data_IF_877728000185
#
_entry.id   IF_877728000185
#
_cell.length_a   1.000
_cell.length_b   1.000
_cell.length_c   1.000
_cell.angle_alpha   90.00
_cell.angle_beta   90.00
_cell.angle_gamma   90.00
#
_symmetry.space_group_name_H-M   'P 1'
#
loop_
_entity.id
_entity.type
_entity.pdbx_description
1 polymer ?
#
# COMPACT_ATOMS: atom_id res chain seq x y z
N UNK A 1 65.77 -9.54 12.94
CA UNK A 1 65.85 -10.29 11.53
C UNK A 1 67.14 -11.17 11.79
N UNK A 2 67.11 -12.43 11.64
CA UNK A 2 68.14 -13.37 11.98
C UNK A 2 68.72 -13.83 10.82
N UNK A 3 68.53 -13.62 9.67
CA UNK A 3 68.80 -14.03 8.00
C UNK A 3 68.45 -15.30 7.84
N UNK A 4 67.93 -15.97 8.57
CA UNK A 4 67.09 -17.47 8.32
C UNK A 4 66.02 -17.35 7.44
N UNK A 5 66.22 -17.75 6.05
CA UNK A 5 64.74 -18.15 5.38
C UNK A 5 63.69 -18.40 6.22
N UNK A 6 62.55 -18.11 6.25
CA UNK A 6 61.15 -18.99 6.51
C UNK A 6 60.10 -18.81 5.43
N UNK A 7 59.48 -20.02 5.35
CA UNK A 7 58.48 -20.15 4.16
C UNK A 7 57.13 -19.77 4.83
N UNK A 8 56.86 -18.19 4.83
CA UNK A 8 55.41 -18.15 5.30
C UNK A 8 54.52 -18.55 4.14
N UNK A 9 53.32 -19.04 4.63
CA UNK A 9 52.34 -19.32 4.34
C UNK A 9 51.33 -18.29 4.04
N UNK A 10 51.00 -17.56 2.73
CA UNK A 10 49.78 -16.44 2.68
C UNK A 10 48.29 -17.06 2.36
N UNK A 11 47.77 -17.40 3.61
CA UNK A 11 46.52 -17.40 2.90
C UNK A 11 45.58 -16.43 2.58
N UNK A 12 45.18 -16.59 1.34
CA UNK A 12 44.46 -15.38 0.22
C UNK A 12 43.35 -15.91 0.68
N UNK A 13 42.43 -15.08 1.20
CA UNK A 13 40.46 -14.79 0.70
C UNK A 13 40.20 -14.30 -0.23
N UNK A 14 39.62 -14.76 -1.51
CA UNK A 14 39.66 -14.39 -2.69
C UNK A 14 37.90 -14.12 -2.23
N UNK A 15 37.56 -12.83 -2.26
CA UNK A 15 36.85 -11.84 -1.81
C UNK A 15 35.98 -11.22 -3.36
N UNK A 16 35.03 -12.11 -4.06
CA UNK A 16 34.38 -12.38 -5.29
C UNK A 16 33.66 -10.89 -5.04
N UNK A 17 33.83 -9.65 -5.70
CA UNK A 17 32.81 -8.44 -5.61
C UNK A 17 31.82 -8.51 -6.17
N UNK A 18 30.81 -8.10 -5.31
CA UNK A 18 28.93 -8.36 -5.63
C UNK A 18 28.97 -7.63 -7.17
N UNK A 19 28.38 -8.14 -7.61
CA UNK A 19 27.75 -7.46 -9.05
C UNK A 19 28.19 -8.10 -10.37
N UNK A 20 29.31 -9.45 -10.39
CA UNK A 20 30.23 -9.80 -11.51
C UNK A 20 29.34 -9.99 -12.36
N UNK A 21 29.67 -9.76 -13.80
CA UNK A 21 28.93 -9.77 -15.28
C UNK A 21 28.13 -11.13 -15.39
N UNK A 22 28.92 -12.57 -14.67
CA UNK A 22 28.45 -13.68 -14.85
C UNK A 22 26.74 -13.79 -13.92
N UNK A 23 27.11 -12.89 -12.50
CA UNK A 23 25.64 -13.05 -11.88
C UNK A 23 24.47 -11.91 -12.33
N UNK A 24 24.60 -10.24 -12.48
CA UNK A 24 24.71 -9.68 -13.42
C UNK A 24 23.58 -10.04 -15.16
N UNK A 25 24.11 -10.81 -15.09
CA UNK A 25 23.59 -11.45 -16.92
C UNK A 25 22.38 -12.57 -16.56
N UNK A 26 22.10 -13.02 -15.36
CA UNK A 26 21.34 -13.80 -14.68
C UNK A 26 19.84 -13.14 -14.57
N UNK A 27 19.86 -12.26 -14.62
CA UNK A 27 18.80 -10.79 -14.04
C UNK A 27 18.18 -10.57 -15.51
N UNK A 28 17.44 -11.53 -16.18
CA UNK A 28 16.69 -10.96 -17.70
C UNK A 28 15.27 -11.71 -17.89
N UNK A 29 14.55 -12.28 -17.05
CA UNK A 29 13.63 -12.94 -16.93
C UNK A 29 12.45 -11.73 -16.17
N UNK A 30 11.42 -11.59 -16.84
CA UNK A 30 10.40 -11.06 -15.93
C UNK A 30 9.56 -11.75 -14.81
N UNK A 31 10.21 -11.65 -13.69
CA UNK A 31 9.60 -12.85 -12.06
C UNK A 31 8.02 -12.03 -11.87
N UNK A 32 8.01 -10.90 -11.77
CA UNK A 32 6.71 -10.30 -11.77
C UNK A 32 6.18 -8.96 -11.87
N UNK A 33 5.32 -8.35 -12.33
CA UNK A 33 4.93 -7.11 -12.52
C UNK A 33 3.23 -6.82 -12.39
N UNK A 34 3.74 -5.31 -11.85
CA UNK A 34 1.98 -4.50 -11.19
C UNK A 34 2.06 -3.32 -11.67
N UNK A 35 0.38 -2.66 -11.87
CA UNK A 35 0.20 -1.46 -11.76
C UNK A 35 -0.65 -1.39 -11.52
N UNK A 36 -0.91 0.23 -11.13
CA UNK A 36 -2.14 0.79 -10.86
C UNK A 36 -1.95 2.12 -11.32
N UNK A 37 -3.80 2.74 -11.42
CA UNK A 37 -4.08 3.43 -11.71
C UNK A 37 -3.94 4.79 -10.94
N UNK A 38 -3.72 6.36 -11.06
CA UNK A 38 -3.90 7.18 -10.34
C UNK A 38 -4.56 8.30 -11.19
N UNK A 39 -5.47 8.29 -12.20
CA UNK A 39 -5.76 9.61 -13.03
C UNK A 39 -6.53 10.36 -12.67
N UNK A 40 -7.20 10.07 -11.16
CA UNK A 40 -8.10 10.89 -10.57
C UNK A 40 -7.23 11.41 -9.41
N UNK A 41 -5.81 11.59 -9.50
CA UNK A 41 -5.19 12.47 -8.52
C UNK A 41 -4.70 13.56 -9.00
N UNK A 42 -4.77 14.41 -7.76
CA UNK A 42 -4.17 15.00 -8.20
C UNK A 42 -2.64 15.94 -8.66
N UNK A 43 -2.25 16.80 -9.09
CA UNK A 43 -1.01 16.60 -9.35
C UNK A 43 0.75 16.52 -9.00
N UNK A 44 0.01 17.34 -7.33
CA UNK A 44 1.04 16.98 -6.43
C UNK A 44 1.14 15.46 -5.68
N UNK A 45 -0.09 14.85 -5.49
CA UNK A 45 0.01 13.59 -5.20
C UNK A 45 0.64 12.65 -6.68
N UNK A 46 0.30 12.72 -8.23
CA UNK A 46 1.39 12.70 -9.26
C UNK A 46 3.03 12.64 -9.37
N UNK A 47 3.03 13.70 -8.99
CA UNK A 47 4.72 14.04 -8.68
C UNK A 47 5.16 13.57 -7.45
N UNK A 48 4.70 12.99 -6.06
CA UNK A 48 4.50 12.62 -5.23
C UNK A 48 4.89 10.77 -5.78
N UNK A 49 4.16 10.19 -6.26
CA UNK A 49 4.23 8.79 -6.81
C UNK A 49 5.24 8.53 -7.69
N UNK A 50 5.32 9.78 -8.93
CA UNK A 50 6.54 9.71 -9.05
C UNK A 50 8.05 9.65 -8.97
N UNK A 51 7.94 10.44 -7.82
CA UNK A 51 9.59 10.74 -6.76
C UNK A 51 9.51 9.85 -6.37
N UNK A 52 8.82 8.78 -5.53
CA UNK A 52 8.45 7.44 -4.88
C UNK A 52 9.07 6.20 -5.51
N UNK A 53 8.59 6.40 -6.64
CA UNK A 53 8.74 5.03 -7.75
C UNK A 53 10.14 5.40 -8.01
N UNK A 54 10.56 6.66 -8.97
CA UNK A 54 11.81 7.13 -9.00
C UNK A 54 12.85 6.75 -7.86
N UNK A 55 12.78 6.84 -6.61
CA UNK A 55 14.02 6.26 -5.65
C UNK A 55 13.85 4.68 -5.83
N UNK A 56 12.85 4.08 -5.78
CA UNK A 56 12.89 2.53 -5.95
C UNK A 56 13.57 1.82 -7.34
N UNK A 57 13.35 2.70 -8.38
CA UNK A 57 13.89 2.41 -9.48
C UNK A 57 15.15 2.40 -9.29
N UNK A 58 15.63 0.83 -10.19
CA UNK A 58 17.32 0.75 -10.36
C UNK A 58 17.91 -0.12 -8.85
N UNK A 59 16.94 -0.54 -8.31
CA UNK A 59 17.65 -1.13 -7.02
C UNK A 59 18.08 -2.52 -7.30
N UNK A 60 19.07 -3.47 -6.93
CA UNK A 60 19.51 -4.32 -7.40
C UNK A 60 19.79 -5.40 -5.95
N UNK A 61 19.17 -6.26 -5.59
CA UNK A 61 18.89 -7.00 -4.02
C UNK A 61 19.43 -8.33 -4.65
N UNK A 62 20.73 -8.16 -3.91
CA UNK A 62 21.03 -9.64 -3.66
C UNK A 62 20.65 -10.73 -3.24
N UNK A 63 21.04 -12.11 -3.34
CA UNK A 63 20.59 -13.39 -2.58
C UNK A 63 20.49 -12.65 -0.99
N UNK A 64 19.43 -13.37 0.07
CA UNK A 64 18.96 -12.84 1.46
C UNK A 64 19.45 -11.35 2.03
N UNK A 65 19.76 -10.28 0.61
CA UNK A 65 19.39 -8.90 1.16
C UNK A 65 17.40 -8.42 1.29
N UNK A 66 17.15 -7.88 2.29
CA UNK A 66 16.26 -7.37 2.45
C UNK A 66 16.22 -6.36 2.14
N UNK A 67 15.06 -5.68 1.78
CA UNK A 67 14.61 -3.98 0.92
C UNK A 67 13.31 -3.40 1.99
N UNK A 68 13.28 -2.46 2.10
CA UNK A 68 13.01 -1.46 3.23
C UNK A 68 12.28 -0.69 2.08
N UNK A 69 10.52 0.29 2.36
CA UNK A 69 10.17 0.62 1.03
C UNK A 69 10.10 1.92 2.13
N UNK A 70 9.83 2.10 2.90
CA UNK A 70 10.30 3.26 3.93
C UNK A 70 11.85 3.88 3.99
N UNK A 71 12.48 2.95 4.23
CA UNK A 71 14.01 3.67 4.29
C UNK A 71 14.52 3.92 2.79
N UNK A 72 14.31 3.79 1.63
CA UNK A 72 14.24 3.64 0.48
C UNK A 72 13.48 5.23 0.16
N UNK A 73 12.45 5.47 0.39
CA UNK A 73 12.00 6.50 -0.33
C UNK A 73 11.66 7.89 0.77
N UNK A 74 11.87 7.52 1.57
CA UNK A 74 11.67 8.61 3.15
C UNK A 74 12.83 9.69 2.79
N UNK A 75 12.63 10.49 3.74
CA UNK A 75 12.01 10.87 4.67
C UNK A 75 11.27 11.89 3.83
N UNK A 76 9.65 11.49 3.79
CA UNK A 76 8.58 12.01 3.10
C UNK A 76 8.33 13.60 3.72
N UNK A 77 8.87 14.54 3.23
CA UNK A 77 9.50 16.06 3.51
C UNK A 77 9.87 16.82 2.49
N UNK A 78 9.73 18.11 1.84
CA UNK A 78 9.71 18.97 0.96
C UNK A 78 11.01 19.03 0.90
N UNK A 79 12.01 18.85 1.64
CA UNK A 79 13.66 18.41 1.12
C UNK A 79 13.68 17.30 0.06
N UNK A 80 12.97 16.67 0.20
CA UNK A 80 13.36 15.51 -0.51
C UNK A 80 12.50 15.08 -1.81
N UNK A 81 11.74 16.44 -2.10
CA UNK A 81 10.88 16.53 -3.26
C UNK A 81 9.72 15.94 -3.32
N UNK A 82 8.46 15.66 -1.91
CA UNK A 82 7.50 16.04 -1.58
C UNK A 82 6.33 16.84 -1.59
N UNK A 83 5.22 16.60 -2.19
CA UNK A 83 4.52 17.56 -1.50
C UNK A 83 3.29 17.65 -1.06
N UNK A 84 2.45 18.65 -0.23
CA UNK A 84 1.62 18.26 0.46
C UNK A 84 0.32 17.66 -0.41
N UNK A 85 0.01 16.19 -0.55
CA UNK A 85 -1.51 15.93 -0.89
C UNK A 85 -2.49 15.07 -0.20
N UNK A 86 -3.51 14.78 -0.42
CA UNK A 86 -4.66 14.10 0.10
C UNK A 86 -3.61 12.81 0.69
N UNK A 87 -4.23 12.37 1.99
CA UNK A 87 -3.55 11.02 2.68
C UNK A 87 -4.71 10.66 3.40
N UNK A 88 -4.68 9.41 3.98
CA UNK A 88 -5.96 8.86 4.60
C UNK A 88 -4.85 9.05 6.11
N UNK A 89 -5.46 9.30 7.39
CA UNK A 89 -5.09 9.41 8.67
C UNK A 89 -6.34 9.00 9.65
N UNK A 90 -5.89 8.69 10.27
CA UNK A 90 -7.50 8.36 11.63
C UNK A 90 -8.63 8.15 11.39
N UNK A 91 -8.83 7.67 9.57
CA UNK A 91 -10.29 7.98 9.32
C UNK A 91 -10.87 9.26 8.13
N UNK A 92 -9.57 10.03 8.57
CA UNK A 92 -9.90 10.98 7.57
C UNK A 92 -9.09 11.31 6.82
N UNK A 93 -9.28 12.46 5.51
CA UNK A 93 -8.82 12.49 4.43
C UNK A 93 -7.76 14.17 4.74
N UNK A 94 -6.50 13.95 5.23
CA UNK A 94 -5.79 15.07 5.53
C UNK A 94 -4.63 15.35 4.28
N UNK A 95 -4.30 16.73 4.12
CA UNK A 95 -3.48 17.11 3.55
C UNK A 95 -1.59 16.98 4.30
N UNK A 96 -1.01 15.83 3.88
CA UNK A 96 0.41 15.13 3.91
C UNK A 96 1.34 15.44 3.02
N UNK A 97 2.74 15.49 3.50
CA UNK A 97 3.66 15.15 2.55
C UNK A 97 3.49 13.81 2.62
N UNK A 98 4.27 13.40 0.73
CA UNK A 98 4.16 12.12 0.26
C UNK A 98 2.99 11.58 0.08
N UNK A 99 1.64 12.35 -0.11
CA UNK A 99 0.21 11.30 -0.27
C UNK A 99 0.38 10.86 -1.73
N UNK A 100 -0.01 9.91 -1.12
CA UNK A 100 0.11 8.91 -2.85
C UNK A 100 1.28 7.64 -2.88
N UNK A 101 2.25 8.13 -1.86
CA UNK A 101 3.34 6.98 -1.65
C UNK A 101 2.60 5.48 -0.87
N UNK A 102 1.91 4.98 -0.45
CA UNK A 102 0.86 3.68 -0.53
C UNK A 102 0.49 3.42 -1.78
N UNK A 103 0.11 4.17 -2.85
CA UNK A 103 -0.42 3.30 -3.63
C UNK A 103 1.19 2.66 -4.62
N UNK A 104 2.39 3.94 -4.59
CA UNK A 104 3.67 3.17 -4.45
C UNK A 104 4.08 1.40 -3.99
N UNK A 105 4.16 1.81 -2.87
CA UNK A 105 4.20 0.70 -1.78
C UNK A 105 2.68 -0.59 -2.49
N UNK A 106 2.01 -0.44 -2.29
CA UNK A 106 1.11 -1.40 -2.62
C UNK A 106 1.43 -1.67 -4.07
N UNK A 107 1.56 -1.18 -5.60
CA UNK A 107 1.89 -1.55 -6.35
C UNK A 107 3.28 -2.06 -6.48
N UNK A 108 4.27 -2.24 -5.63
CA UNK A 108 5.70 -2.62 -5.65
C UNK A 108 4.88 -4.10 -4.88
N UNK A 109 4.24 -4.13 -3.75
CA UNK A 109 3.56 -5.14 -3.15
C UNK A 109 3.07 -6.68 -3.70
N UNK A 110 2.51 -6.07 -4.84
CA UNK A 110 1.53 -6.74 -5.80
C UNK A 110 2.95 -7.30 -6.60
N UNK A 111 3.68 -6.83 -7.20
CA UNK A 111 4.66 -7.36 -7.93
C UNK A 111 5.44 -7.79 -7.40
N UNK A 112 6.36 -7.85 -6.31
CA UNK A 112 6.65 -8.65 -5.30
C UNK A 112 6.48 -9.99 -5.18
N UNK A 113 4.74 -10.32 -4.71
CA UNK A 113 4.19 -11.12 -4.18
C UNK A 113 4.59 -12.47 -5.68
N UNK A 114 3.36 -11.49 -6.89
CA UNK A 114 4.02 -12.14 -7.87
C UNK A 114 5.20 -12.61 -8.94
N UNK A 115 6.07 -12.24 -8.31
CA UNK A 115 8.08 -12.82 -8.54
C UNK A 115 7.98 -14.03 -7.09
N UNK A 116 7.14 -14.39 -6.22
CA UNK A 116 7.04 -14.47 -5.11
C UNK A 116 8.86 -14.86 -4.21
N UNK A 117 8.38 -13.17 -3.84
CA UNK A 117 9.82 -13.29 -3.18
C UNK A 117 9.08 -13.13 -1.71
N UNK A 118 9.73 -13.10 -0.99
CA UNK A 118 9.40 -13.62 0.93
C UNK A 118 9.37 -12.07 1.27
N UNK A 119 7.71 -11.70 1.27
CA UNK A 119 7.52 -10.16 2.09
C UNK A 119 7.76 -10.96 3.84
N UNK A 120 8.29 -10.07 4.30
CA UNK A 120 8.48 -9.87 5.90
C UNK A 120 8.00 -9.12 6.85
N UNK A 121 7.81 -7.83 6.00
CA UNK A 121 6.46 -6.61 6.87
C UNK A 121 5.56 -6.22 5.71
N UNK A 122 4.58 -6.52 5.75
CA UNK A 122 3.33 -5.71 5.02
C UNK A 122 2.17 -5.26 6.65
N UNK A 123 1.54 -3.98 6.04
CA UNK A 123 0.22 -3.82 6.91
C UNK A 123 -0.76 -3.20 6.14
N UNK A 124 -1.84 -3.58 6.10
CA UNK A 124 -3.02 -2.86 5.29
C UNK A 124 -3.42 -1.58 5.89
N UNK A 125 -3.74 -0.89 4.81
CA UNK A 125 -4.58 0.49 5.49
C UNK A 125 -5.63 0.34 6.06
N UNK A 126 -5.77 1.58 7.00
CA UNK A 126 -7.16 1.59 7.98
C UNK A 126 -8.60 1.78 7.72
N UNK A 127 -8.24 2.21 6.66
CA UNK A 127 -9.96 2.31 5.06
C UNK A 127 -9.50 1.68 4.19
N UNK A 128 -10.60 0.93 3.62
CA UNK A 128 -10.05 0.40 2.22
C UNK A 128 -9.78 1.36 1.15
N UNK A 129 -9.29 0.93 0.15
CA UNK A 129 -8.16 2.15 -1.13
C UNK A 129 -8.83 1.42 -2.05
N UNK A 130 -9.20 1.97 -3.46
CA UNK A 130 -9.98 1.64 -4.64
C UNK A 130 -9.01 1.24 -5.81
N UNK A 131 -7.93 1.36 -5.54
CA UNK A 131 -6.88 0.68 -6.63
C UNK A 131 -6.42 -0.39 -6.77
N UNK A 132 -7.09 -1.04 -5.76
CA UNK A 132 -6.63 -2.20 -5.58
C UNK A 132 -7.70 -2.97 -4.78
N UNK A 133 -7.92 -4.28 -5.10
CA UNK A 133 -8.78 -5.26 -4.33
C UNK A 133 -8.84 -5.20 -2.72
N UNK A 134 -9.23 -5.64 -1.61
CA UNK A 134 -9.16 -5.77 -0.42
C UNK A 134 -7.86 -7.35 -0.36
N UNK A 135 -7.19 -6.73 0.84
CA UNK A 135 -5.96 -7.75 1.00
C UNK A 135 -5.19 -7.48 0.02
N UNK A 136 -4.83 -6.51 -0.79
CA UNK A 136 -3.96 -6.61 -1.91
C UNK A 136 -2.75 -4.92 -2.08
N UNK A 137 -3.37 -4.54 -0.61
CA UNK A 137 -2.52 -3.14 -0.44
C UNK A 137 -1.76 -3.62 0.38
N UNK A 138 -0.85 -2.29 0.62
CA UNK A 138 0.43 -2.28 1.40
C UNK A 138 1.01 -0.83 1.99
N UNK A 139 0.35 -0.69 3.35
CA UNK A 139 0.26 1.31 3.38
C UNK A 139 1.64 1.35 4.57
N UNK A 140 2.26 2.67 4.22
CA UNK A 140 3.77 2.88 4.43
C UNK A 140 2.79 4.25 5.21
N UNK A 141 3.05 3.80 6.17
CA UNK A 141 3.07 5.68 7.63
C UNK A 141 4.24 5.21 9.02
N UNK A 142 5.40 6.48 8.40
CA UNK A 142 6.27 6.32 9.33
C UNK A 142 7.40 5.34 9.21
N UNK A 143 7.90 5.04 10.67
CA UNK A 143 8.28 4.04 11.19
C UNK A 143 7.67 3.07 11.97
N UNK A 144 6.46 2.95 12.12
CA UNK A 144 5.34 1.77 12.41
C UNK A 144 4.89 0.50 11.49
N UNK A 145 4.93 1.80 10.03
CA UNK A 145 4.31 0.29 9.26
C UNK A 145 4.83 0.67 7.50
N UNK A 146 5.53 -0.49 7.50
CA UNK A 146 6.04 -0.36 6.03
C UNK A 146 6.20 -1.90 5.42
N UNK A 147 6.78 -1.75 3.99
CA UNK A 147 6.68 -3.19 3.24
C UNK A 147 8.07 -3.53 3.20
N UNK A 148 8.32 -4.74 3.57
CA UNK A 148 9.51 -5.02 3.28
C UNK A 148 9.53 -6.18 3.04
N UNK A 149 10.61 -6.73 2.15
CA UNK A 149 10.86 -8.20 1.45
C UNK A 149 12.01 -8.49 1.39
N UNK A 150 12.63 -10.12 1.71
CA UNK A 150 13.53 -10.27 1.46
C UNK A 150 14.13 -10.85 -0.37
N UNK A 151 15.43 -11.27 -0.61
CA UNK A 151 15.58 -11.18 -2.24
C UNK A 151 15.78 -12.85 -1.80
N UNK A 152 14.54 -14.20 -1.88
CA UNK A 152 14.79 -15.16 -1.40
C UNK A 152 15.05 -16.22 -2.71
N UNK A 153 15.68 -15.71 -3.75
CA UNK A 153 16.34 -16.04 -4.86
C UNK A 153 17.53 -16.44 -4.74
N UNK A 154 18.48 -17.39 -5.38
CA UNK A 154 20.04 -17.47 -5.34
C UNK A 154 20.58 -17.06 -6.18
N UNK A 155 20.28 -15.75 -6.94
CA UNK A 155 20.28 -14.91 -7.84
C UNK A 155 20.18 -13.26 -7.61
N UNK A 156 20.97 -12.05 -7.62
CA UNK A 156 20.18 -11.16 -7.80
C UNK A 156 18.66 -10.48 -8.43
N UNK A 157 18.11 -9.98 -8.19
CA UNK A 157 17.36 -8.96 -8.88
C UNK A 157 17.35 -8.14 -8.73
N UNK A 158 16.55 -7.24 -10.17
CA UNK A 158 16.84 -5.68 -10.11
C UNK A 158 15.04 -5.34 -10.11
N UNK A 159 14.92 -4.13 -9.60
CA UNK A 159 13.59 -3.33 -9.36
C UNK A 159 13.45 -2.38 -10.59
N UNK A 160 12.58 -2.84 -11.64
CA UNK A 160 12.14 -1.66 -12.06
C UNK A 160 10.77 -0.67 -11.58
N UNK A 161 10.86 0.86 -11.71
CA UNK A 161 9.65 1.59 -11.63
C UNK A 161 9.87 2.44 -11.82
N UNK A 162 8.08 2.41 -12.67
CA UNK A 162 8.53 3.84 -13.29
C UNK A 162 6.54 4.64 -13.56
N UNK A 163 6.43 5.63 -14.02
CA UNK A 163 5.18 6.17 -14.39
C UNK A 163 5.09 6.27 -15.51
N UNK A 164 3.63 5.84 -16.01
CA UNK A 164 2.68 6.05 -17.69
C UNK A 164 1.70 6.13 -17.57
N UNK A 165 1.25 7.21 -18.15
CA UNK A 165 -0.26 7.32 -18.81
C UNK A 165 -0.97 7.56 -17.65
N UNK A 166 -0.66 7.91 -16.20
CA UNK A 166 -1.41 8.13 -15.18
C UNK A 166 -1.68 6.50 -14.23
N UNK A 167 -0.59 6.08 -14.59
CA UNK A 167 -0.27 4.42 -13.72
C UNK A 167 1.36 4.29 -13.52
N UNK A 168 1.29 3.80 -12.20
CA UNK A 168 2.65 3.60 -11.81
C UNK A 168 2.52 2.02 -11.96
N UNK A 169 3.74 1.68 -12.37
CA UNK A 169 4.18 0.42 -13.12
C UNK A 169 5.55 -0.06 -11.70
N UNK A 170 5.68 -1.52 -11.50
CA UNK A 170 6.34 -2.09 -11.05
C UNK A 170 6.74 -3.36 -11.71
N UNK A 171 8.09 -3.84 -11.96
CA UNK A 171 8.57 -5.06 -12.38
C UNK A 171 9.50 -5.29 -11.40
N UNK A 172 9.81 -6.67 -11.41
CA UNK A 172 11.05 -7.38 -10.51
C UNK A 172 11.41 -8.59 -11.88
N UNK A 173 12.74 -8.27 -12.22
CA UNK A 173 13.53 -9.32 -13.03
C UNK A 173 14.68 -9.87 -12.13
N UNK A 174 14.80 -10.97 -12.62
CA UNK A 174 15.62 -11.94 -12.46
C UNK A 174 16.12 -13.08 -12.76
N UNK A 175 16.04 -14.40 -12.65
CA UNK A 175 16.47 -15.75 -12.86
C UNK A 175 15.22 -16.51 -12.96
N UNK A 176 14.37 -16.91 -14.19
CA UNK A 176 12.99 -17.60 -14.27
C UNK A 176 13.45 -18.99 -13.85
N UNK A 177 13.04 -19.50 -12.60
CA UNK A 177 13.47 -20.73 -12.54
C UNK A 177 12.31 -21.81 -12.00
N UNK A 178 11.19 -21.23 -12.47
CA UNK A 178 9.80 -21.93 -12.37
C UNK A 178 9.30 -22.47 -13.12
N UNK A 179 8.78 -23.85 -13.18
CA UNK A 179 8.44 -24.37 -14.31
C UNK A 179 7.24 -23.76 -15.50
N UNK A 180 7.37 -23.78 -16.58
CA UNK A 180 6.60 -23.18 -17.84
C UNK A 180 5.14 -23.35 -17.56
N UNK A 181 4.78 -24.26 -17.13
CA UNK A 181 3.25 -24.87 -16.58
C UNK A 181 3.07 -24.46 -15.75
N UNK A 182 3.39 -24.43 -14.26
CA UNK A 182 2.94 -23.53 -13.21
C UNK A 182 2.74 -22.17 -12.88
N UNK A 183 1.72 -21.88 -12.69
CA UNK A 183 0.76 -20.36 -12.37
C UNK A 183 0.52 -19.88 -11.16
N UNK A 184 1.33 -19.04 -10.58
CA UNK A 184 0.32 -18.41 -9.66
C UNK A 184 -0.34 -16.89 -9.64
N UNK A 185 -0.80 -16.93 -9.25
CA UNK A 185 -2.32 -15.97 -9.23
C UNK A 185 -3.11 -15.92 -7.46
N UNK A 186 -3.06 -14.24 -7.32
CA UNK A 186 -3.76 -14.06 -5.69
C UNK A 186 -4.88 -13.31 -6.05
N UNK A 187 -6.01 -14.18 -5.47
CA UNK A 187 -7.38 -13.95 -5.91
C UNK A 187 -7.74 -13.43 -3.99
N UNK A 188 -9.01 -11.72 -3.99
CA UNK A 188 -9.20 -11.48 -3.13
C UNK A 188 -10.52 -11.65 -2.70
N UNK A 189 -10.65 -12.73 -1.63
CA UNK A 189 -11.90 -12.38 -1.04
C UNK A 189 -12.30 -11.13 -0.04
N UNK A 190 -13.51 -11.09 -0.17
CA UNK A 190 -14.36 -10.80 1.40
C UNK A 190 -15.17 -10.99 2.16
N UNK A 191 -14.45 -11.81 3.23
CA UNK A 191 -15.41 -12.49 4.02
C UNK A 191 -16.59 -11.54 4.70
N UNK A 192 -16.38 -10.36 5.26
CA UNK A 192 -17.94 -9.91 5.84
C UNK A 192 -17.44 -8.42 5.50
N UNK A 193 -18.64 -7.86 5.36
CA UNK A 193 -18.73 -6.46 5.35
C UNK A 193 -19.52 -5.50 6.68
N UNK A 194 -19.05 -4.71 6.89
CA UNK A 194 -20.14 -3.70 7.97
C UNK A 194 -20.21 -2.56 7.54
N UNK A 195 -21.42 -2.03 7.45
CA UNK A 195 -22.22 -0.75 7.26
C UNK A 195 -21.81 -0.17 8.84
N UNK A 196 -21.35 1.41 8.40
CA UNK A 196 -21.45 2.23 9.41
C UNK A 196 -22.20 3.01 9.68
N UNK A 197 -23.47 2.74 8.70
CA UNK A 197 -24.66 3.98 8.62
C UNK A 197 -24.21 5.12 8.46
N UNK A 198 -25.07 6.46 9.00
CA UNK A 198 -25.22 7.69 8.92
C UNK A 198 -25.15 8.17 10.49
N UNK A 199 -23.96 9.15 10.68
CA UNK A 199 -24.16 9.83 11.89
C UNK A 199 -24.33 11.21 11.81
N UNK A 200 -25.46 11.93 11.99
CA UNK A 200 -26.01 13.12 12.04
C UNK A 200 -25.10 14.25 12.93
N UNK A 201 -24.76 15.49 13.08
CA UNK A 201 -23.89 16.31 13.98
C UNK A 201 -24.37 17.53 13.94
N UNK A 202 -25.21 17.75 15.55
CA UNK A 202 -25.88 19.10 15.30
C UNK A 202 -24.48 20.06 14.78
N UNK A 203 -25.26 21.59 14.17
CA UNK A 203 -23.98 22.44 13.81
C UNK A 203 -24.79 23.71 14.88
N UNK A 204 -23.55 24.73 15.04
CA UNK A 204 -24.29 25.85 14.98
C UNK A 204 -25.30 27.35 13.41
N UNK A 205 -25.38 26.42 12.49
CA UNK A 205 -25.83 26.74 11.31
C UNK A 205 -27.52 27.53 11.23
N UNK A 206 -28.09 27.92 10.62
CA UNK A 206 -29.02 28.13 10.77
C UNK A 206 -30.01 26.92 10.49
N UNK A 207 -31.62 26.48 10.90
CA UNK A 207 -32.47 25.56 10.98
C UNK A 207 -32.80 25.10 9.44
N UNK A 208 -32.56 23.97 9.07
CA UNK A 208 -32.09 23.80 7.67
C UNK A 208 -31.90 23.70 6.51
N UNK A 209 -30.55 23.79 6.78
CA UNK A 209 -28.93 23.99 6.95
C UNK A 209 -28.72 22.55 6.77
N UNK A 210 -28.43 21.85 5.77
CA UNK A 210 -27.53 20.60 5.75
C UNK A 210 -26.66 19.83 4.83
N UNK A 211 -25.09 20.09 5.46
CA UNK A 211 -24.02 19.62 4.99
C UNK A 211 -23.12 17.80 5.15
N UNK A 212 -23.09 17.52 3.87
CA UNK A 212 -22.02 16.26 4.29
C UNK A 212 -20.26 16.25 4.45
N UNK A 213 -20.03 16.17 6.02
CA UNK A 213 -18.41 16.85 5.96
C UNK A 213 -17.91 15.43 5.65
N UNK A 214 -18.37 13.91 5.54
CA UNK A 214 -17.66 12.78 5.18
C UNK A 214 -18.66 11.71 4.88
N UNK A 215 -17.89 11.12 4.00
CA UNK A 215 -18.14 10.44 3.18
C UNK A 215 -18.37 8.93 3.99
N UNK A 216 -19.12 8.07 3.53
CA UNK A 216 -19.64 6.69 4.34
C UNK A 216 -18.04 5.30 3.85
N UNK A 217 -17.77 5.40 4.71
CA UNK A 217 -16.40 4.42 4.17
C UNK A 217 -17.32 2.61 4.66
N UNK A 218 -17.29 1.72 4.40
CA UNK A 218 -17.74 0.39 4.24
C UNK A 218 -16.56 -0.41 4.83
N UNK A 219 -16.59 -0.91 6.27
CA UNK A 219 -15.65 -1.47 6.83
C UNK A 219 -15.33 -3.01 5.98
N UNK A 220 -14.23 -3.66 6.45
CA UNK A 220 -14.16 -5.18 5.47
C UNK A 220 -13.36 -5.89 6.26
N UNK A 221 -13.76 -7.19 6.75
CA UNK A 221 -12.35 -7.81 6.64
C UNK A 221 -12.67 -8.97 5.29
N UNK A 222 -11.56 -9.36 5.06
CA UNK A 222 -10.70 -9.73 3.58
C UNK A 222 -9.44 -10.77 4.06
N UNK A 223 -9.52 -11.49 2.83
CA UNK A 223 -8.86 -12.44 2.78
C UNK A 223 -7.95 -12.56 1.74
N UNK A 224 -6.40 -12.53 1.17
CA UNK A 224 -5.93 -12.86 -0.28
C UNK A 224 -5.21 -14.63 -0.41
N UNK A 225 -5.69 -15.31 -1.13
CA UNK A 225 -5.65 -16.40 -1.15
C UNK A 225 -4.40 -16.48 -1.98
N UNK A 226 -3.40 -17.26 -2.54
CA UNK A 226 -2.93 -17.71 -2.67
C UNK A 226 -2.95 -18.94 -3.76
N UNK A 227 -3.30 -18.98 -5.25
CA UNK A 227 -3.42 -20.39 -5.81
C UNK A 227 -2.27 -20.82 -6.67
N UNK A 228 -2.07 -21.81 -7.07
CA UNK A 228 -1.17 -22.18 -7.64
C UNK A 228 -1.58 -23.50 -8.86
N UNK A 229 -1.45 -23.50 -10.02
CA UNK A 229 -1.83 -24.38 -10.91
C UNK A 229 -0.61 -24.69 -11.62
N UNK A 230 -0.95 -25.70 -11.88
CA UNK A 230 0.23 -26.38 -12.77
C UNK A 230 -0.63 -27.23 -14.11
N UNK A 231 -0.31 -27.22 -15.21
CA UNK A 231 -0.93 -27.51 -16.78
C UNK A 231 -2.70 -27.20 -16.24
N UNK A 232 -2.84 -25.95 -15.85
CA UNK A 232 -4.06 -25.45 -15.85
C UNK A 232 -4.90 -25.54 -14.79
N UNK A 233 -4.43 -26.98 -13.74
CA UNK A 233 -5.22 -27.62 -12.86
C UNK A 233 -4.75 -26.98 -11.44
N UNK A 234 -5.71 -26.94 -10.64
CA UNK A 234 -5.32 -25.59 -9.21
C UNK A 234 -4.76 -27.27 -8.44
N UNK A 235 -3.35 -27.01 -8.07
CA UNK A 235 -2.46 -27.85 -6.74
C UNK A 235 -2.65 -27.60 -5.60
N UNK A 236 -2.96 -25.87 -5.38
CA UNK A 236 -2.77 -25.52 -4.07
C UNK A 236 -3.87 -24.35 -4.44
N UNK A 237 -4.25 -24.21 -3.09
CA UNK A 237 -4.98 -23.11 -2.57
C UNK A 237 -4.80 -22.33 -1.24
N UNK A 238 -4.62 -21.34 -0.94
CA UNK A 238 -4.29 -21.56 0.49
C UNK A 238 -3.82 -19.80 1.10
N UNK A 239 -4.53 -19.42 2.12
CA UNK A 239 -4.76 -17.74 2.58
C UNK A 239 -3.12 -17.18 3.13
N UNK A 240 -3.01 -15.88 1.66
CA UNK A 240 -1.33 -15.78 2.09
C UNK A 240 -1.47 -14.83 3.21
N UNK A 241 -2.84 -13.74 2.92
CA UNK A 241 -2.56 -12.87 4.15
C UNK A 241 -4.06 -12.43 4.36
N UNK A 242 -4.58 -12.07 5.60
CA UNK A 242 -5.54 -10.95 5.90
C UNK A 242 -5.70 -9.85 6.37
N UNK A 243 -6.85 -9.01 6.10
CA UNK A 243 -6.59 -7.47 6.33
C UNK A 243 -8.33 -7.27 6.48
N UNK A 244 -8.15 -6.34 7.49
CA UNK A 244 -9.33 -5.43 8.14
C UNK A 244 -9.26 -4.44 8.18
N UNK A 245 -10.33 -4.15 7.37
CA UNK A 245 -10.61 -2.56 7.75
C UNK A 245 -11.63 -1.79 8.22
N UNK A 246 -11.67 -0.39 8.64
CA UNK A 246 -12.48 0.12 9.77
C UNK A 246 -13.33 0.68 9.03
N UNK A 247 -14.95 0.47 9.47
CA UNK A 247 -16.07 1.47 9.21
C UNK A 247 -15.60 2.65 9.51
N UNK A 248 -16.30 3.85 8.63
CA UNK A 248 -16.71 5.04 9.17
C UNK A 248 -17.51 5.71 8.55
N UNK A 249 -18.47 6.28 9.38
CA UNK A 249 -19.98 6.55 9.01
C UNK A 249 -19.86 7.86 7.72
N UNK A 250 -21.18 7.75 7.22
CA UNK A 250 -21.62 9.12 6.79
C UNK A 250 -21.75 10.09 7.38
N UNK A 251 -21.01 11.27 7.72
CA UNK A 251 -21.62 12.56 8.51
C UNK A 251 -22.43 13.08 8.01
N UNK A 252 -23.47 13.62 8.52
CA UNK A 252 -24.48 14.85 7.90
C UNK A 252 -24.52 15.92 9.18
N UNK A 253 -23.72 16.98 8.81
CA UNK A 253 -23.72 18.18 9.81
C UNK A 253 -25.43 18.89 9.49
N UNK A 254 -25.73 19.05 10.31
CA UNK A 254 -27.67 19.49 10.81
C UNK A 254 -27.68 21.29 11.56
N UNK A 255 -28.02 21.76 10.82
CA UNK A 255 -27.79 23.49 10.94
C UNK A 255 -29.73 23.59 12.38
N UNK A 256 -28.76 23.77 13.82
CA UNK A 256 -29.52 23.72 14.68
C UNK A 256 -30.09 25.14 15.29
N UNK A 257 -29.27 26.60 14.68
CA UNK A 257 -29.88 27.60 15.33
C UNK A 257 -31.05 27.71 14.63
N UNK A 258 -32.23 28.45 15.92
CA UNK A 258 -33.23 29.24 14.84
C UNK A 258 -33.79 30.80 15.91
N UNK A 259 -34.71 31.58 16.11
CA UNK A 259 -35.45 32.09 16.80
C UNK A 259 -36.08 31.74 17.63
N UNK A 260 -36.44 30.52 16.54
CA UNK A 260 -37.96 29.64 17.98
C UNK A 260 -37.03 28.83 18.93
N UNK A 261 -36.87 28.85 19.80
CA UNK A 261 -36.22 27.72 20.58
C UNK A 261 -36.94 26.67 20.78
N UNK A 262 -37.88 26.56 20.49
CA UNK A 262 -38.78 25.19 20.30
C UNK A 262 -38.39 24.28 18.88
N UNK A 263 -38.18 25.26 17.93
CA UNK A 263 -37.41 24.50 16.89
C UNK A 263 -35.86 23.59 16.74
N UNK A 264 -35.17 24.89 17.95
CA UNK A 264 -34.03 24.08 17.87
C UNK A 264 -33.68 23.33 18.99
N UNK A 265 -34.67 23.01 20.14
CA UNK A 265 -34.86 21.93 21.03
C UNK A 265 -35.56 20.86 20.27
N UNK A 266 -36.49 20.90 19.46
CA UNK A 266 -36.96 19.71 18.60
C UNK A 266 -36.05 19.25 17.37
N UNK A 267 -35.32 20.22 16.85
CA UNK A 267 -34.69 19.30 16.19
C UNK A 267 -33.40 18.64 16.80
N UNK A 268 -32.61 19.35 18.04
CA UNK A 268 -31.64 18.38 18.80
C UNK A 268 -32.23 17.35 18.91
N UNK A 269 -33.31 17.04 20.01
CA UNK A 269 -34.10 15.96 20.19
C UNK A 269 -34.06 14.73 19.25
N UNK A 270 -34.55 15.12 18.17
CA UNK A 270 -34.48 14.21 16.83
C UNK A 270 -33.50 13.61 16.80
N UNK A 271 -32.42 14.55 16.41
CA UNK A 271 -30.59 14.25 16.27
C UNK A 271 -30.39 12.94 17.41
N UNK A 272 -30.35 13.70 18.81
CA UNK A 272 -30.11 12.62 19.71
C UNK A 272 -30.69 11.06 19.66
N UNK A 273 -31.83 10.80 19.29
CA UNK A 273 -32.43 9.76 18.80
C UNK A 273 -31.80 9.03 17.91
N UNK A 274 -31.37 9.61 17.10
CA UNK A 274 -30.45 8.52 16.53
C UNK A 274 -31.64 7.82 15.46
N UNK A 275 -32.55 8.28 15.13
CA UNK A 275 -33.36 7.83 14.02
C UNK A 275 -33.55 8.23 12.73
N UNK A 276 -33.48 8.14 11.76
CA UNK A 276 -33.57 8.48 10.48
C UNK A 276 -35.11 9.09 10.07
N UNK A 277 -35.57 8.70 10.58
CA UNK A 277 -37.55 8.32 10.09
C UNK A 277 -37.57 10.11 10.76
N UNK A 278 -37.56 10.40 12.32
CA UNK A 278 -37.63 11.43 13.26
C UNK A 278 -36.92 12.33 12.57
N UNK A 279 -35.84 13.07 11.41
CA UNK A 279 -35.24 13.47 10.91
C UNK A 279 -35.41 14.24 9.74
N UNK A 280 -36.64 13.02 9.37
CA UNK A 280 -36.97 14.02 8.13
C UNK A 280 -38.31 14.56 8.12
N UNK A 281 -39.06 14.49 8.97
CA UNK A 281 -40.44 15.07 9.53
C UNK A 281 -40.40 15.97 10.30
N UNK A 282 -38.98 16.46 10.73
CA UNK A 282 -39.36 17.95 11.11
C UNK A 282 -38.27 19.26 10.32
#
# INVERSE_FOLDING_TARGET
>A
WDGQGGNMELTAEIVEPKGSEEELSKVKDLLGGFNTNYSSSTQNRCDNIATAAGKINGTVLYPGEEFSVYETIGPLDAANGYELAGAYENGQTVQSYGGGVCQVSTTLYNAVILAELEVTERSNHSMIVTYVKPSMDAAIAGDYKDLKFVNNQDVPIYIEGYTSGKNVYFNIYGEETRPANRKVTYESEVVSEQDPGTQFVATGDPVGTMSVSQGKHVGYVAQLWKVVTVDGVEESREVFNKSTYKASPKIVNVGTASEDPNASATIGAALATGDEGDRKST
#
